data_IF_478617921540
#
_entry.id   IF_478617921540
#
_cell.length_a   1.000
_cell.length_b   1.000
_cell.length_c   1.000
_cell.angle_alpha   90.00
_cell.angle_beta   90.00
_cell.angle_gamma   90.00
#
_symmetry.space_group_name_H-M   'P 1'
#
loop_
_entity.id
_entity.type
_entity.pdbx_description
1 polymer ?
#
# COMPACT_ATOMS: atom_id res chain seq x y z
N UNK A 1 18.57 -2.52 11.70
CA UNK A 1 19.05 -1.29 10.85
C UNK A 1 17.16 -0.74 10.45
N UNK A 2 16.85 -0.51 11.08
CA UNK A 2 15.48 0.37 10.71
C UNK A 2 15.82 1.41 10.16
N UNK A 3 15.99 1.65 8.82
CA UNK A 3 15.93 2.85 8.44
C UNK A 3 14.57 3.71 8.50
N UNK A 4 14.76 4.88 8.99
CA UNK A 4 14.15 5.89 9.26
C UNK A 4 13.83 6.48 8.18
N UNK A 5 12.95 6.20 7.28
CA UNK A 5 13.24 7.09 5.68
C UNK A 5 12.25 8.22 6.31
N UNK A 6 12.91 8.77 6.39
CA UNK A 6 11.88 10.55 6.10
C UNK A 6 11.55 10.47 4.62
N UNK A 7 10.27 9.47 4.39
CA UNK A 7 9.40 9.44 3.22
C UNK A 7 9.08 10.66 3.49
N UNK A 8 8.92 11.34 2.13
CA UNK A 8 8.23 12.39 1.74
C UNK A 8 6.73 11.64 1.23
N UNK A 9 5.84 11.84 2.39
CA UNK A 9 4.73 11.12 2.10
C UNK A 9 3.74 12.11 1.49
N UNK A 10 3.07 11.72 0.38
CA UNK A 10 1.94 12.58 -0.24
C UNK A 10 0.97 12.82 1.19
N UNK A 11 0.34 13.38 1.27
CA UNK A 11 -0.54 14.18 2.95
C UNK A 11 -1.66 12.87 3.11
N UNK A 12 -2.27 12.94 1.72
CA UNK A 12 -3.64 12.00 1.62
C UNK A 12 -3.47 10.39 2.32
N UNK A 13 -2.01 9.82 1.42
CA UNK A 13 -1.26 8.69 2.17
C UNK A 13 -1.02 8.94 3.23
N UNK A 14 -0.56 9.78 3.53
CA UNK A 14 0.54 9.71 5.51
C UNK A 14 -0.77 10.50 6.37
N UNK A 15 -2.43 10.75 6.02
CA UNK A 15 -3.07 10.95 7.06
C UNK A 15 -4.20 9.66 7.17
N UNK A 16 -4.32 8.88 5.46
CA UNK A 16 -4.59 7.42 5.95
C UNK A 16 -3.43 6.03 6.76
N UNK A 17 -2.48 6.13 6.76
CA UNK A 17 -1.54 5.36 7.39
C UNK A 17 -0.94 5.90 8.45
N UNK A 18 -1.26 6.98 8.64
CA UNK A 18 -0.60 7.63 10.00
C UNK A 18 0.66 7.01 10.34
N UNK A 19 0.97 6.87 11.95
CA UNK A 19 2.49 6.15 12.04
C UNK A 19 2.52 4.86 11.64
N UNK A 20 1.94 4.09 10.72
CA UNK A 20 1.90 2.46 10.37
C UNK A 20 2.70 2.76 8.87
N UNK A 21 3.65 1.79 9.23
CA UNK A 21 4.28 1.40 7.94
C UNK A 21 3.96 0.09 6.74
N UNK A 22 2.10 -0.58 7.30
CA UNK A 22 1.40 -1.01 6.97
C UNK A 22 0.17 -0.80 6.52
N UNK A 23 -0.66 -0.90 5.65
CA UNK A 23 -2.13 -0.47 5.28
C UNK A 23 -3.04 -1.71 4.72
N UNK A 24 -4.00 -1.48 5.22
CA UNK A 24 -4.95 -2.80 4.99
C UNK A 24 -5.16 -2.70 3.26
N UNK A 25 -5.83 -3.62 3.06
CA UNK A 25 -6.82 -3.89 1.23
C UNK A 25 -7.34 -2.27 0.89
N UNK A 26 -8.33 -2.40 2.23
CA UNK A 26 -9.81 -0.57 1.82
C UNK A 26 -9.01 0.20 2.13
N UNK A 27 -8.16 0.66 2.50
CA UNK A 27 -6.72 1.40 2.81
C UNK A 27 -6.31 2.31 1.72
N UNK A 28 -5.59 0.85 0.78
CA UNK A 28 -4.85 0.73 -0.43
C UNK A 28 -5.72 0.84 -1.29
N UNK A 29 -7.29 0.86 -1.67
CA UNK A 29 -8.31 0.84 -2.53
C UNK A 29 -8.40 2.67 -2.38
N UNK A 30 -8.89 2.94 -1.47
CA UNK A 30 -8.99 4.57 -1.22
C UNK A 30 -7.60 5.25 -1.75
N UNK A 31 -6.62 4.93 -1.53
CA UNK A 31 -4.98 5.22 -1.87
C UNK A 31 -5.42 5.48 -3.60
N UNK A 32 -5.50 4.77 -4.04
CA UNK A 32 -5.82 4.50 -5.71
C UNK A 32 -7.32 4.82 -5.83
N UNK A 33 -7.87 5.06 -5.75
CA UNK A 33 -9.42 5.63 -5.55
C UNK A 33 -10.09 4.54 -6.56
N UNK A 34 -9.96 2.88 -6.08
CA UNK A 34 -10.75 2.09 -6.59
C UNK A 34 -11.50 1.01 -5.45
N UNK A 35 -12.36 0.21 -5.73
CA UNK A 35 -12.74 -1.33 -4.89
C UNK A 35 -11.87 -1.79 -4.61
N UNK A 36 -11.89 -1.73 -3.11
CA UNK A 36 -11.20 -2.92 -2.11
C UNK A 36 -11.38 -4.37 -3.11
N UNK A 37 -12.15 -4.57 -4.04
CA UNK A 37 -12.43 -5.98 -4.49
C UNK A 37 -11.70 -5.43 -5.95
N UNK A 38 -11.04 -4.81 -6.26
CA UNK A 38 -10.43 -4.47 -7.80
C UNK A 38 -9.02 -5.27 -6.76
N UNK A 39 -8.66 -4.38 -6.18
CA UNK A 39 -7.09 -4.59 -5.35
C UNK A 39 -6.77 -6.02 -5.07
N UNK A 40 -8.18 -6.76 -4.70
CA UNK A 40 -8.08 -8.22 -4.11
C UNK A 40 -8.13 -9.03 -5.72
N UNK A 41 -8.68 -8.53 -6.27
CA UNK A 41 -8.48 -9.25 -7.74
C UNK A 41 -7.19 -9.13 -8.37
N UNK A 42 -6.94 -8.02 -8.23
CA UNK A 42 -4.97 -7.78 -9.15
C UNK A 42 -4.38 -8.69 -8.50
N UNK A 43 -4.36 -8.68 -6.62
CA UNK A 43 -3.76 -9.88 -5.91
C UNK A 43 -3.64 -11.24 -6.26
N UNK A 44 -5.25 -11.53 -6.43
CA UNK A 44 -5.29 -12.91 -6.94
C UNK A 44 -4.66 -13.69 -8.28
N UNK A 45 -5.11 -12.96 -9.14
CA UNK A 45 -4.65 -12.64 -10.59
C UNK A 45 -3.06 -13.09 -10.69
N UNK A 46 -1.98 -11.56 -10.07
CA UNK A 46 -1.21 -11.59 -10.75
C UNK A 46 -0.04 -12.18 -9.29
N UNK A 47 -0.66 -12.36 -8.12
CA UNK A 47 0.35 -12.11 -6.56
C UNK A 47 0.70 -10.64 -6.31
N UNK A 48 -0.10 -10.03 -7.04
CA UNK A 48 0.49 -8.43 -6.53
C UNK A 48 -0.45 -7.95 -6.92
N UNK A 49 -0.76 -6.25 -6.47
CA UNK A 49 -1.85 -5.18 -6.79
C UNK A 49 -0.79 -3.98 -7.39
N UNK A 50 -1.05 -3.61 -8.69
CA UNK A 50 -0.07 -2.04 -9.10
C UNK A 50 1.36 -2.02 -8.76
N UNK A 51 1.96 -3.22 -8.85
CA UNK A 51 3.28 -3.58 -8.56
C UNK A 51 3.66 -3.64 -6.91
N UNK A 52 2.49 -3.81 -5.86
CA UNK A 52 2.99 -3.75 -4.65
C UNK A 52 2.82 -5.58 -4.21
N UNK A 53 3.69 -6.02 -3.72
CA UNK A 53 3.33 -7.33 -3.06
C UNK A 53 2.85 -6.99 -1.33
N UNK A 54 1.56 -7.56 -1.22
CA UNK A 54 1.24 -7.90 0.00
C UNK A 54 1.76 -8.60 1.24
N UNK A 55 2.16 -7.97 1.96
CA UNK A 55 2.81 -8.60 2.83
C UNK A 55 1.85 -9.67 3.87
N UNK A 56 1.72 -10.86 4.50
CA UNK A 56 0.18 -11.47 4.71
C UNK A 56 0.64 -11.43 6.12
N UNK A 57 -0.01 -10.80 6.95
CA UNK A 57 0.45 -10.81 8.94
C UNK A 57 -1.39 -11.85 9.35
N UNK A 58 -0.96 -13.22 9.80
CA UNK A 58 -1.98 -13.61 9.88
C UNK A 58 -3.22 -14.33 8.88
N UNK A 59 -4.32 -13.66 8.99
CA UNK A 59 -5.36 -13.59 7.68
C UNK A 59 -6.13 -12.42 7.13
N UNK A 60 -4.67 -11.18 6.97
CA UNK A 60 -4.95 -10.27 6.80
C UNK A 60 -3.66 -10.13 5.27
N UNK A 61 -3.94 -9.03 4.16
CA UNK A 61 -3.42 -8.80 3.56
C UNK A 61 -2.77 -7.49 3.86
N UNK A 62 -1.77 -7.03 3.74
CA UNK A 62 -1.32 -5.55 4.43
C UNK A 62 -0.36 -4.97 3.25
N UNK A 63 -0.13 -3.76 2.84
CA UNK A 63 0.27 -3.16 2.31
C UNK A 63 1.49 -2.28 2.57
N UNK A 64 2.49 -2.15 1.87
CA UNK A 64 3.24 -1.21 2.38
C UNK A 64 3.60 0.10 2.06
N UNK A 65 3.41 1.20 2.89
CA UNK A 65 3.10 2.09 2.87
C UNK A 65 4.15 2.73 1.67
N UNK A 66 5.56 2.56 1.96
CA UNK A 66 6.61 3.18 1.62
C UNK A 66 6.65 2.97 -0.06
N UNK A 67 5.82 1.49 -0.47
CA UNK A 67 5.88 1.12 -1.74
C UNK A 67 5.06 1.86 -2.24
N UNK A 68 3.85 1.74 -1.59
CA UNK A 68 2.83 2.66 -2.16
C UNK A 68 3.19 4.52 -2.37
N UNK A 69 3.80 4.88 -1.60
CA UNK A 69 4.59 6.46 -2.29
C UNK A 69 5.43 6.44 -3.32
N UNK A 70 6.31 5.07 -3.31
CA UNK A 70 7.14 4.91 -4.74
C UNK A 70 6.23 4.94 -5.63
N UNK A 71 4.77 4.16 -5.38
CA UNK A 71 3.86 3.74 -6.61
C UNK A 71 3.54 4.90 -7.35
N UNK A 72 2.94 6.06 -6.48
CA UNK A 72 2.22 7.31 -6.18
C UNK A 72 2.75 8.77 -7.00
N UNK A 73 4.71 8.03 -6.33
CA UNK A 73 5.85 9.37 -7.26
C UNK A 73 5.87 8.83 -8.73
N UNK A 74 5.78 7.70 -8.92
CA UNK A 74 6.14 7.32 -10.57
C UNK A 74 7.40 6.58 -10.79
N UNK A 75 7.83 6.29 -9.59
CA UNK A 75 9.36 5.75 -9.43
C UNK A 75 9.29 4.10 -8.99
N UNK A 76 8.14 3.37 -9.57
CA UNK A 76 8.03 1.60 -9.56
C UNK A 76 6.96 1.52 -10.66
#
# INVERSE_FOLDING_TARGET
MLKNHTVNLPPGLSAIAGNRDLITTPEMAQVFNVASQTVRKNYSLTGEAYGIRPTKIGNRLLWSVAQIADKLRGAL
#
